data_IF_543338164173
#
_entry.id   IF_543338164173
#
_cell.length_a   1.000
_cell.length_b   1.000
_cell.length_c   1.000
_cell.angle_alpha   90.00
_cell.angle_beta   90.00
_cell.angle_gamma   90.00
#
_symmetry.space_group_name_H-M   'P 1'
#
loop_
_entity.id
_entity.type
_entity.pdbx_description
1 polymer ?
#
# COMPACT_ATOMS: atom_id res chain seq x y z
N UNK A 1 -20.70 57.17 -25.08
CA UNK A 1 -20.87 56.36 -26.15
C UNK A 1 -19.67 54.99 -25.80
N UNK A 2 -19.79 54.29 -25.60
CA UNK A 2 -19.81 52.60 -24.50
C UNK A 2 -18.28 52.17 -24.69
N UNK A 3 -17.80 51.89 -24.08
CA UNK A 3 -16.84 51.31 -23.47
C UNK A 3 -16.38 50.26 -24.61
N UNK A 4 -15.56 49.63 -25.66
CA UNK A 4 -15.37 48.80 -25.88
C UNK A 4 -14.02 48.11 -25.82
N UNK A 5 -13.66 47.10 -25.23
CA UNK A 5 -12.21 46.89 -25.87
C UNK A 5 -12.00 46.30 -24.24
N UNK A 6 -12.01 45.35 -23.60
CA UNK A 6 -11.06 44.59 -22.84
C UNK A 6 -11.86 43.17 -22.75
N UNK A 7 -11.09 43.17 -24.53
CA UNK A 7 -11.52 41.82 -25.10
C UNK A 7 -10.48 40.34 -24.71
N UNK A 8 -9.28 41.55 -24.14
CA UNK A 8 -7.57 40.41 -23.88
C UNK A 8 -6.99 40.97 -22.41
N UNK A 9 -8.55 40.76 -21.55
CA UNK A 9 -8.19 40.38 -19.78
C UNK A 9 -7.55 38.84 -20.21
N UNK A 10 -6.39 38.70 -20.67
CA UNK A 10 -5.69 37.40 -20.37
C UNK A 10 -6.00 36.59 -18.46
N UNK A 11 -6.78 36.13 -18.17
CA UNK A 11 -6.97 35.25 -17.23
C UNK A 11 -5.74 34.94 -16.68
N UNK A 12 -4.65 35.52 -15.46
CA UNK A 12 -3.44 35.25 -14.89
C UNK A 12 -3.33 33.83 -15.48
N UNK A 13 -1.98 33.94 -16.38
CA UNK A 13 -1.76 32.22 -16.55
C UNK A 13 -1.59 32.05 -15.18
N UNK A 14 -2.35 30.57 -15.06
CA UNK A 14 -2.55 30.24 -13.29
C UNK A 14 -0.79 29.32 -13.57
N UNK A 15 0.26 30.31 -12.67
CA UNK A 15 1.03 30.20 -12.54
C UNK A 15 1.82 28.53 -12.43
N UNK A 16 2.84 27.53 -13.74
CA UNK A 16 2.48 26.48 -13.57
C UNK A 16 2.73 25.65 -12.22
N UNK A 17 1.92 24.70 -11.53
CA UNK A 17 2.62 24.28 -10.42
C UNK A 17 3.71 23.58 -10.20
N UNK A 18 4.51 24.55 -9.11
CA UNK A 18 5.91 23.91 -9.05
C UNK A 18 6.52 22.58 -9.10
N UNK A 19 5.21 21.50 -8.41
CA UNK A 19 5.31 20.37 -8.25
C UNK A 19 5.30 19.67 -9.31
N UNK A 20 4.96 20.00 -10.81
CA UNK A 20 4.87 19.28 -12.10
C UNK A 20 6.58 19.10 -12.24
N UNK A 21 6.97 20.25 -12.23
CA UNK A 21 8.60 20.23 -12.68
C UNK A 21 9.08 19.88 -11.83
N UNK A 22 9.04 19.35 -10.54
CA UNK A 22 9.22 18.61 -9.11
C UNK A 22 9.65 17.43 -9.95
N UNK A 23 8.04 16.79 -9.72
CA UNK A 23 7.68 15.61 -10.74
C UNK A 23 8.35 14.53 -11.83
N UNK A 24 8.81 15.82 -12.33
CA UNK A 24 9.38 15.28 -13.89
C UNK A 24 10.77 15.30 -13.85
N UNK A 25 11.50 16.18 -12.98
CA UNK A 25 12.84 15.65 -12.43
C UNK A 25 13.12 14.37 -11.74
N UNK A 26 12.39 14.61 -10.85
CA UNK A 26 12.74 13.34 -9.66
C UNK A 26 11.84 11.41 -10.79
N UNK A 27 10.66 11.88 -11.28
CA UNK A 27 10.97 10.96 -12.62
C UNK A 27 12.06 10.69 -13.49
N UNK A 28 13.09 11.32 -14.23
CA UNK A 28 13.93 11.36 -14.61
C UNK A 28 15.07 10.84 -14.20
N UNK A 29 15.29 10.90 -13.01
CA UNK A 29 16.31 10.64 -12.18
C UNK A 29 15.65 8.97 -11.82
N UNK A 30 15.21 8.83 -11.31
CA UNK A 30 14.21 7.46 -10.74
C UNK A 30 14.16 6.34 -12.20
N UNK A 31 14.13 7.29 -13.29
CA UNK A 31 14.08 6.31 -14.77
C UNK A 31 16.00 6.22 -15.07
N UNK A 32 16.60 6.75 -14.68
CA UNK A 32 18.10 6.33 -14.38
C UNK A 32 18.75 5.25 -13.87
N UNK A 33 17.70 5.04 -12.83
CA UNK A 33 18.28 4.12 -11.56
C UNK A 33 17.19 3.33 -11.86
N UNK A 34 16.04 2.99 -12.29
CA UNK A 34 15.22 1.95 -12.34
C UNK A 34 15.88 0.92 -13.77
N UNK A 35 16.72 1.74 -14.54
CA UNK A 35 16.82 1.00 -15.73
C UNK A 35 18.35 0.50 -15.47
N UNK A 36 19.01 0.24 -14.30
CA UNK A 36 20.33 -0.35 -13.46
C UNK A 36 19.28 -1.67 -13.11
N UNK A 37 18.07 -1.94 -12.34
CA UNK A 37 17.85 -2.74 -11.48
C UNK A 37 17.37 -3.94 -12.05
N UNK A 38 17.70 -5.09 -11.22
CA UNK A 38 16.67 -6.06 -11.73
C UNK A 38 15.13 -6.16 -11.93
N UNK A 39 14.59 -7.02 -12.76
CA UNK A 39 12.58 -7.33 -13.12
C UNK A 39 11.95 -7.83 -11.91
N UNK A 40 12.68 -8.47 -11.06
CA UNK A 40 12.43 -9.24 -10.03
C UNK A 40 12.52 -8.21 -8.67
N UNK A 41 13.51 -6.94 -8.50
CA UNK A 41 13.85 -5.98 -7.38
C UNK A 41 12.05 -5.25 -7.30
N UNK A 42 11.32 -5.41 -6.78
CA UNK A 42 10.14 -4.22 -6.55
C UNK A 42 9.86 -3.08 -5.65
N UNK A 43 10.64 -2.42 -5.65
CA UNK A 43 10.36 -1.54 -4.67
C UNK A 43 8.50 -0.61 -4.54
N UNK A 44 8.61 -0.26 -2.93
CA UNK A 44 7.33 -0.04 -3.08
C UNK A 44 6.90 0.77 -1.30
N UNK A 45 6.03 1.63 -1.19
CA UNK A 45 5.84 1.90 -0.01
C UNK A 45 4.40 0.75 0.97
N UNK A 46 4.28 1.23 2.25
CA UNK A 46 2.87 0.07 2.84
C UNK A 46 1.63 1.08 2.31
N UNK A 47 1.68 2.31 2.01
CA UNK A 47 0.79 3.05 2.00
C UNK A 47 0.50 4.04 0.12
N UNK A 48 -0.04 4.38 -0.43
CA UNK A 48 -0.24 5.26 -1.34
C UNK A 48 -0.17 6.95 -0.84
N UNK A 49 -1.12 6.83 0.58
CA UNK A 49 -2.36 7.61 0.82
C UNK A 49 -1.45 9.17 1.51
N UNK A 50 0.00 9.08 1.62
CA UNK A 50 0.26 10.52 1.95
C UNK A 50 0.50 11.78 1.41
N UNK A 51 -0.45 12.08 1.32
CA UNK A 51 0.24 13.77 0.93
C UNK A 51 1.54 14.88 0.68
N UNK A 52 1.96 14.85 1.98
CA UNK A 52 3.12 15.00 1.75
C UNK A 52 3.96 14.48 0.46
N UNK A 53 3.83 13.75 -0.30
CA UNK A 53 4.57 13.35 -1.53
C UNK A 53 4.15 14.10 -2.76
N UNK A 54 3.63 15.51 -2.65
CA UNK A 54 3.58 16.20 -3.26
C UNK A 54 5.14 16.79 -3.70
N UNK A 55 4.74 16.72 -5.55
CA UNK A 55 6.26 17.02 -6.16
C UNK A 55 7.15 15.68 -6.56
N UNK A 56 7.05 14.33 -5.63
CA UNK A 56 7.30 13.45 -5.57
C UNK A 56 6.88 12.58 -6.36
N UNK A 57 5.90 12.44 -5.72
CA UNK A 57 4.80 11.06 -6.66
C UNK A 57 3.23 11.68 -7.31
N UNK A 58 3.03 13.16 -6.76
CA UNK A 58 1.63 13.59 -6.44
C UNK A 58 1.97 15.26 -7.58
N UNK A 59 1.66 15.76 -8.39
CA UNK A 59 1.19 16.85 -9.11
C UNK A 59 -0.36 17.81 -8.58
N UNK A 60 0.02 19.01 -8.56
CA UNK A 60 -1.44 19.73 -9.03
C UNK A 60 -1.77 19.98 -6.64
N UNK A 61 -3.08 19.94 -7.06
CA UNK A 61 -3.90 20.00 -5.53
C UNK A 61 -3.73 18.76 -5.19
N UNK A 62 -3.42 18.49 -4.28
CA UNK A 62 -3.41 16.72 -3.47
C UNK A 62 -4.03 17.04 -2.32
N UNK A 63 -5.02 16.43 -2.17
CA UNK A 63 -6.17 16.56 -0.87
C UNK A 63 -6.22 14.68 -0.40
N UNK A 64 -6.98 14.62 0.21
CA UNK A 64 -7.50 13.27 0.99
C UNK A 64 -8.48 12.85 -0.50
N UNK A 65 -9.17 13.74 -0.98
CA UNK A 65 -10.45 12.91 -1.79
C UNK A 65 -9.63 12.59 -3.04
N UNK A 66 -8.70 13.64 -3.26
CA UNK A 66 -8.00 13.91 -5.28
C UNK A 66 -7.39 12.37 -4.83
N UNK A 67 -6.15 11.72 -3.78
CA UNK A 67 -5.74 11.08 -3.82
C UNK A 67 -6.52 9.41 -3.65
N UNK A 68 -7.81 9.43 -2.73
CA UNK A 68 -8.41 8.40 -3.31
C UNK A 68 -9.20 8.11 -4.74
N UNK A 69 -9.30 8.76 -4.99
CA UNK A 69 -9.91 8.88 -6.40
C UNK A 69 -9.05 8.47 -7.60
N UNK A 70 -7.52 8.83 -7.84
CA UNK A 70 -6.67 8.86 -8.63
C UNK A 70 -5.18 8.55 -8.28
N UNK A 71 -5.41 8.52 -6.60
CA UNK A 71 -3.66 8.55 -6.49
C UNK A 71 -2.90 7.30 -6.13
N UNK A 72 -3.35 6.14 -6.50
CA UNK A 72 -2.73 4.77 -6.99
C UNK A 72 -2.36 4.44 -8.60
N UNK A 73 -3.31 5.61 -9.12
CA UNK A 73 -2.41 5.62 -10.32
C UNK A 73 -1.11 6.55 -10.48
N UNK A 74 -1.27 7.84 -9.58
CA UNK A 74 -0.17 8.67 -9.75
C UNK A 74 1.28 7.71 -9.10
N UNK A 75 0.29 7.13 -7.80
CA UNK A 75 1.67 6.45 -7.70
C UNK A 75 2.52 5.16 -8.48
N UNK A 76 1.55 4.43 -9.08
CA UNK A 76 2.15 3.24 -10.07
C UNK A 76 2.60 3.90 -11.26
N UNK A 77 2.88 5.13 -11.40
CA UNK A 77 3.32 6.01 -12.34
C UNK A 77 4.78 6.27 -12.10
N UNK A 78 5.39 6.17 -10.90
CA UNK A 78 6.66 6.66 -10.06
C UNK A 78 7.48 5.65 -11.15
N UNK A 79 8.56 5.59 -11.52
CA UNK A 79 9.34 4.91 -11.91
C UNK A 79 10.00 3.23 -11.37
N UNK A 80 10.46 3.72 -9.85
CA UNK A 80 10.53 3.12 -8.96
C UNK A 80 10.20 2.24 -8.48
N UNK A 81 8.76 2.89 -8.61
CA UNK A 81 7.37 2.55 -7.36
C UNK A 81 6.65 1.17 -7.99
N UNK A 82 7.56 -0.01 -7.65
CA UNK A 82 6.67 -1.21 -8.91
C UNK A 82 5.31 -1.95 -8.09
N UNK A 83 5.62 -1.90 -6.51
CA UNK A 83 4.47 -2.58 -5.83
C UNK A 83 4.44 -1.69 -4.57
N UNK A 84 2.94 -1.88 -4.15
CA UNK A 84 2.55 -1.10 -2.74
C UNK A 84 1.97 -2.17 -1.79
N UNK A 85 1.77 -1.33 -0.62
CA UNK A 85 1.42 -2.20 0.81
C UNK A 85 -0.08 -1.88 0.57
N UNK A 86 -0.76 -2.38 1.00
CA UNK A 86 -2.35 -2.09 0.70
C UNK A 86 -2.98 -2.73 2.73
N UNK A 87 -1.72 -1.43 3.59
CA UNK A 87 -2.20 -1.38 5.14
C UNK A 87 -3.74 -1.35 5.65
N UNK A 88 -4.52 -1.15 4.98
CA UNK A 88 -6.35 -1.30 5.15
C UNK A 88 -6.75 -2.68 5.74
N UNK A 89 -6.22 -3.26 4.94
CA UNK A 89 -6.47 -5.16 4.74
C UNK A 89 -6.64 -5.41 6.30
N UNK A 90 -5.33 -4.87 7.43
CA UNK A 90 -5.00 -5.22 8.54
C UNK A 90 -6.58 -4.99 9.56
N UNK A 91 -7.41 -3.67 9.03
CA UNK A 91 -8.56 -3.51 9.73
C UNK A 91 -9.69 -3.59 9.55
N UNK A 92 -10.00 -3.76 8.39
CA UNK A 92 -11.39 -4.95 7.68
C UNK A 92 -10.84 -5.37 6.46
N UNK A 93 -12.02 -6.71 6.29
CA UNK A 93 -11.66 -6.89 4.72
C UNK A 93 -11.86 -5.57 4.24
N UNK A 94 -11.42 -5.76 2.87
CA UNK A 94 -11.45 -4.85 1.52
C UNK A 94 -12.63 -5.00 0.95
N UNK A 95 -13.61 -4.28 0.52
CA UNK A 95 -14.60 -4.84 -0.44
C UNK A 95 -14.17 -4.72 -1.76
N UNK A 96 -14.80 -6.05 -2.43
CA UNK A 96 -15.05 -6.10 -4.09
C UNK A 96 -14.73 -5.19 -4.88
N UNK A 97 -15.55 -4.73 -4.69
CA UNK A 97 -15.55 -2.87 -5.21
C UNK A 97 -14.38 -2.20 -5.33
N UNK A 98 -13.91 -1.85 -3.89
CA UNK A 98 -12.74 -0.92 -3.87
C UNK A 98 -11.63 -2.16 -4.44
N UNK A 99 -11.16 -3.30 -4.15
CA UNK A 99 -10.41 -3.78 -4.77
C UNK A 99 -10.53 -3.66 -6.22
N UNK A 100 -11.50 -3.45 -7.15
CA UNK A 100 -11.74 -3.22 -8.52
C UNK A 100 -11.56 -2.04 -8.82
N UNK A 101 -11.65 -0.72 -8.27
CA UNK A 101 -11.31 0.21 -8.43
C UNK A 101 -9.43 0.50 -8.07
N UNK A 102 -8.99 -0.31 -6.91
CA UNK A 102 -7.72 -0.44 -7.15
C UNK A 102 -7.16 -0.81 -8.22
N UNK A 103 -7.67 -2.34 -8.51
CA UNK A 103 -6.76 -2.85 -9.84
C UNK A 103 -6.95 -2.10 -11.28
N UNK A 104 -8.46 -0.90 -11.36
CA UNK A 104 -8.16 -0.28 -12.72
C UNK A 104 -7.26 1.17 -12.55
N UNK A 105 -6.93 1.46 -11.52
CA UNK A 105 -5.72 2.34 -11.38
C UNK A 105 -4.49 1.91 -11.66
N UNK A 106 -4.25 0.92 -11.59
CA UNK A 106 -2.76 -0.36 -11.56
C UNK A 106 -2.31 -0.41 -13.33
N UNK A 107 -1.27 -0.40 -14.05
CA UNK A 107 -0.97 -1.59 -14.70
C UNK A 107 -0.77 -2.54 -14.90
N UNK A 108 -1.11 -3.43 -15.65
CA UNK A 108 -1.19 -4.61 -15.82
C UNK A 108 0.07 -5.33 -15.18
N UNK A 109 -0.50 -6.54 -14.39
CA UNK A 109 0.83 -7.22 -13.95
C UNK A 109 1.39 -6.39 -12.80
N UNK A 110 0.81 -5.71 -12.55
CA UNK A 110 1.52 -4.59 -10.76
C UNK A 110 0.98 -5.53 -9.74
N UNK A 111 2.17 -5.48 -9.04
CA UNK A 111 1.86 -6.38 -7.64
C UNK A 111 1.29 -5.63 -6.56
N UNK A 112 0.35 -6.20 -5.94
CA UNK A 112 -0.04 -5.24 -4.27
C UNK A 112 0.74 -6.18 -2.98
N UNK A 113 1.06 -5.69 -2.18
CA UNK A 113 1.25 -6.48 -1.01
C UNK A 113 0.11 -6.21 0.05
N UNK A 114 -0.93 -7.32 0.66
CA UNK A 114 -2.12 -6.99 1.44
C UNK A 114 -1.62 -7.38 2.94
N UNK A 115 -1.99 -6.74 3.08
CA UNK A 115 -1.70 -6.81 5.24
C UNK A 115 -2.44 -8.01 5.48
N UNK A 116 -1.90 -9.19 5.87
CA UNK A 116 -2.66 -9.89 7.11
C UNK A 116 -3.81 -9.16 7.64
N UNK A 117 -5.11 -9.70 7.79
CA UNK A 117 -6.02 -9.08 8.92
C UNK A 117 -5.45 -9.51 10.40
N UNK A 118 -5.97 -8.18 11.21
CA UNK A 118 -5.68 -8.55 12.51
C UNK A 118 -5.91 -9.79 13.67
N UNK A 119 -7.18 -9.60 13.10
CA UNK A 119 -7.80 -11.22 13.56
C UNK A 119 -6.98 -12.46 12.91
N UNK A 120 -6.18 -12.47 12.59
CA UNK A 120 -5.22 -13.22 12.29
C UNK A 120 -3.31 -13.39 12.60
N UNK A 121 -3.26 -12.54 12.49
CA UNK A 121 -1.93 -11.16 13.31
C UNK A 121 -1.92 -10.99 15.30
N UNK A 122 -2.58 -11.12 15.20
CA UNK A 122 -2.65 -10.42 16.37
C UNK A 122 -3.07 -11.37 17.34
N UNK A 123 -2.00 -11.77 17.99
CA UNK A 123 -2.28 -12.91 19.19
C UNK A 123 -2.85 -12.98 20.17
N UNK A 124 -4.12 -13.39 19.77
CA UNK A 124 -5.22 -13.55 21.02
C UNK A 124 -6.27 -14.71 20.47
N UNK A 125 -5.66 -15.38 19.91
CA UNK A 125 -6.83 -16.81 19.72
C UNK A 125 -6.01 -18.58 19.69
N UNK A 126 -5.21 -18.37 20.18
CA UNK A 126 -4.50 -19.40 20.40
C UNK A 126 -3.87 -20.01 22.06
N UNK A 127 -3.63 -18.93 22.71
CA UNK A 127 -3.18 -19.05 24.07
C UNK A 127 -4.24 -19.01 24.99
N UNK A 128 -5.62 -18.61 24.87
CA UNK A 128 -6.51 -18.93 25.65
C UNK A 128 -6.77 -20.25 25.69
N UNK A 129 -7.21 -21.33 25.05
CA UNK A 129 -6.89 -22.65 24.72
C UNK A 129 -6.24 -23.47 25.35
N UNK A 130 -5.12 -23.14 25.45
CA UNK A 130 -3.92 -23.97 25.62
C UNK A 130 -3.58 -23.78 27.55
N UNK A 131 -3.54 -22.57 27.57
CA UNK A 131 -3.64 -22.24 29.18
C UNK A 131 -4.86 -22.37 29.70
N UNK A 132 -5.70 -22.03 29.58
CA UNK A 132 -7.40 -22.38 29.94
C UNK A 132 -7.33 -24.38 30.23
N UNK A 133 -7.00 -24.74 29.43
CA UNK A 133 -7.26 -26.32 29.56
C UNK A 133 -6.11 -27.14 29.89
N UNK A 134 -5.21 -26.82 29.44
CA UNK A 134 -3.68 -27.94 29.25
C UNK A 134 -3.03 -27.30 31.12
N UNK A 135 -2.83 -26.20 31.14
CA UNK A 135 -2.38 -25.86 32.36
C UNK A 135 -2.73 -26.08 33.71
N UNK A 136 -4.09 -25.96 34.13
CA UNK A 136 -4.66 -26.62 35.37
C UNK A 136 -4.14 -28.43 35.32
N UNK A 137 -4.47 -29.15 34.31
CA UNK A 137 -4.08 -30.66 34.34
C UNK A 137 -2.98 -30.79 34.02
N UNK A 138 -1.52 -30.01 33.52
CA UNK A 138 -0.09 -29.61 34.05
C UNK A 138 0.11 -29.78 35.27
N UNK A 139 0.04 -28.54 36.30
CA UNK A 139 0.18 -28.55 37.51
C UNK A 139 -0.53 -29.42 38.72
N UNK A 140 -1.69 -29.86 37.92
CA UNK A 140 -2.94 -31.21 39.27
C UNK A 140 -2.26 -32.20 38.85
N UNK A 141 -0.93 -32.45 37.96
CA UNK A 141 -0.14 -33.75 37.48
C UNK A 141 1.22 -33.63 38.22
N UNK A 142 1.57 -32.61 38.69
CA UNK A 142 2.82 -32.44 39.28
C UNK A 142 4.20 -32.46 38.28
N UNK A 143 3.48 -32.15 36.66
CA UNK A 143 4.84 -32.22 35.99
C UNK A 143 5.81 -30.75 35.78
N UNK A 144 5.42 -29.70 35.68
CA UNK A 144 5.95 -28.30 36.26
C UNK A 144 6.15 -28.11 37.46
N UNK A 145 7.28 -28.72 37.86
CA UNK A 145 8.37 -27.52 38.82
C UNK A 145 8.92 -26.31 38.08
N UNK A 146 8.29 -25.08 38.71
CA UNK A 146 8.40 -24.21 38.37
C UNK A 146 10.26 -23.91 38.94
N UNK A 147 11.16 -24.13 38.56
CA UNK A 147 12.45 -23.77 38.95
C UNK A 147 13.05 -22.44 37.89
N UNK A 148 13.76 -21.23 39.16
CA UNK A 148 13.58 -19.97 38.72
C UNK A 148 14.44 -19.74 36.96
N UNK A 149 15.28 -21.06 36.99
CA UNK A 149 15.88 -20.76 35.65
C UNK A 149 15.41 -21.08 34.53
N UNK A 150 14.14 -21.33 34.21
CA UNK A 150 12.99 -21.62 33.49
C UNK A 150 12.02 -20.39 32.44
N UNK A 151 12.45 -19.08 33.40
CA UNK A 151 11.95 -17.89 32.81
C UNK A 151 12.58 -17.58 31.65
N UNK A 152 12.31 -17.90 30.77
CA UNK A 152 12.99 -17.91 29.09
C UNK A 152 11.66 -17.01 28.86
N UNK A 153 11.41 -16.10 29.41
CA UNK A 153 10.62 -15.02 28.59
C UNK A 153 10.52 -15.21 27.21
N UNK A 154 9.70 -15.35 26.71
CA UNK A 154 9.79 -15.36 25.09
C UNK A 154 9.30 -14.24 24.79
N UNK A 155 10.28 -13.56 24.30
CA UNK A 155 10.24 -12.08 23.41
C UNK A 155 9.51 -12.52 22.21
N UNK A 156 8.08 -12.28 22.81
CA UNK A 156 7.48 -12.11 21.44
C UNK A 156 8.34 -10.79 20.28
N UNK A 157 9.15 -11.02 19.59
CA UNK A 157 9.32 -10.10 18.40
C UNK A 157 8.16 -10.41 17.80
N UNK A 158 6.90 -9.11 17.95
CA UNK A 158 5.71 -9.01 16.99
C UNK A 158 6.31 -7.94 15.81
N UNK A 159 6.97 -8.85 14.90
CA UNK A 159 7.19 -8.30 13.88
C UNK A 159 6.12 -7.87 12.97
N UNK A 160 5.90 -6.04 13.38
CA UNK A 160 5.20 -5.69 12.90
C UNK A 160 4.45 -5.41 11.86
N UNK A 161 3.13 -6.42 11.95
CA UNK A 161 2.06 -6.66 10.48
C UNK A 161 3.06 -7.86 9.54
N UNK A 162 2.61 -8.51 9.14
CA UNK A 162 3.32 -9.46 8.20
C UNK A 162 2.49 -9.24 7.02
N UNK A 163 3.50 -8.61 5.59
CA UNK A 163 2.59 -8.19 4.18
C UNK A 163 2.88 -10.13 3.87
N UNK A 164 1.82 -10.32 3.53
CA UNK A 164 1.31 -11.48 2.77
C UNK A 164 1.51 -11.05 1.35
N UNK A 165 2.49 -11.37 0.58
CA UNK A 165 2.36 -11.13 -0.58
C UNK A 165 2.10 -12.99 -1.09
N UNK A 166 1.28 -13.54 -1.38
CA UNK A 166 1.01 -14.69 -2.39
C UNK A 166 1.94 -14.52 -3.67
N UNK A 167 2.95 -15.84 -3.67
CA UNK A 167 3.27 -15.72 -5.03
C UNK A 167 1.88 -16.34 -6.00
N UNK A 168 1.19 -14.80 -6.53
CA UNK A 168 -0.21 -14.46 -6.94
C UNK A 168 0.39 -14.04 -8.37
N UNK A 169 -0.02 -14.95 -9.58
CA UNK A 169 -0.64 -14.14 -10.11
C UNK A 169 -1.61 -13.72 -10.02
N UNK A 170 -1.34 -12.34 -10.01
CA UNK A 170 -2.21 -10.82 -9.34
C UNK A 170 -3.54 -11.81 -9.65
N UNK A 171 -4.84 -11.00 -8.12
CA UNK A 171 -6.01 -11.49 -8.29
C UNK A 171 -6.69 -10.94 -9.41
N UNK A 172 -5.86 -9.65 -9.91
CA UNK A 172 -6.36 -8.71 -10.69
C UNK A 172 -6.07 -9.50 -12.06
N UNK A 173 -5.50 -10.04 -12.63
CA UNK A 173 -4.99 -10.79 -13.76
C UNK A 173 -6.30 -11.64 -14.78
N UNK A 174 -7.41 -11.79 -13.71
CA UNK A 174 -8.43 -12.66 -14.85
C UNK A 174 -9.93 -12.25 -13.85
N UNK A 175 -9.86 -11.03 -14.28
CA UNK A 175 -11.31 -10.71 -14.33
C UNK A 175 -12.42 -10.69 -15.39
N UNK A 176 -13.68 -12.13 -15.43
CA UNK A 176 -13.95 -12.23 -16.28
C UNK A 176 -14.65 -10.80 -17.09
N UNK A 177 -14.27 -10.18 -17.82
CA UNK A 177 -15.07 -9.16 -18.82
C UNK A 177 -14.09 -8.23 -19.14
N UNK A 178 -12.78 -8.31 -18.56
CA UNK A 178 -11.66 -7.20 -19.48
C UNK A 178 -11.21 -7.39 -21.04
N UNK A 179 -11.40 -7.29 -21.82
CA UNK A 179 -10.54 -7.29 -23.41
C UNK A 179 -9.57 -6.98 -23.08
N UNK A 180 -8.83 -8.31 -23.79
CA UNK A 180 -7.34 -8.19 -23.72
C UNK A 180 -6.81 -6.95 -24.92
N UNK A 181 -5.93 -6.06 -24.37
CA UNK A 181 -5.01 -5.28 -24.97
C UNK A 181 -4.74 -6.04 -26.55
N UNK A 182 -5.56 -5.07 -27.77
CA UNK A 182 -4.62 -5.47 -29.00
C UNK A 182 -3.50 -5.84 -28.99
N UNK A 183 -2.57 -6.35 -29.70
CA UNK A 183 -1.17 -6.46 -29.67
C UNK A 183 -0.81 -5.43 -30.91
#
# INVERSE_FOLDING_TARGET
>A
MSDQISLFELAPVEAEDPSIAALAAVHADARAIASQLPDDLRFGTSSWRFQGWKGIVYSGTVSSSSIAKGGLHQYASHPLLRTVGVDRSYYAPIPIEDLRRYADQLPDGFRCCTKAPAGVTAVALTMSLVLAFALPLLLARGELAVTPVHAFGVLLLTIGSLFVSSRCDSPFRRWPGRPLPSS
#
